data_IF_185706895595
#
_entry.id   IF_185706895595
#
_cell.length_a   1.000
_cell.length_b   1.000
_cell.length_c   1.000
_cell.angle_alpha   90.00
_cell.angle_beta   90.00
_cell.angle_gamma   90.00
#
_symmetry.space_group_name_H-M   'P 1'
#
loop_
_entity.id
_entity.type
_entity.pdbx_description
1 polymer ?
#
# COMPACT_ATOMS: atom_id res chain seq x y z
N UNK A 1 -5.10 15.14 -5.87
CA UNK A 1 -4.70 15.70 -7.37
C UNK A 1 -3.33 14.35 -7.28
N UNK A 2 -3.16 13.66 -7.91
CA UNK A 2 -2.10 12.78 -8.76
C UNK A 2 -1.66 13.33 -10.11
N UNK A 3 -0.56 12.45 -10.34
CA UNK A 3 0.26 12.50 -11.80
C UNK A 3 0.06 11.39 -11.95
N UNK A 4 -0.06 10.97 -13.48
CA UNK A 4 -0.08 9.64 -13.87
C UNK A 4 1.17 9.56 -14.89
N UNK A 5 1.57 7.86 -15.20
CA UNK A 5 3.02 7.45 -15.80
C UNK A 5 2.06 6.83 -16.77
N UNK A 6 3.28 6.99 -17.90
CA UNK A 6 3.15 5.69 -18.69
C UNK A 6 3.68 4.17 -18.18
N UNK A 7 3.79 3.62 -19.27
CA UNK A 7 4.17 1.86 -19.50
C UNK A 7 5.57 1.76 -18.59
N UNK A 8 6.31 2.93 -19.02
CA UNK A 8 7.88 3.13 -18.52
C UNK A 8 7.68 3.66 -17.19
N UNK A 9 6.56 3.94 -16.40
CA UNK A 9 6.79 4.80 -15.12
C UNK A 9 7.38 5.96 -15.36
N UNK A 10 7.14 6.99 -16.66
CA UNK A 10 7.46 7.87 -16.85
C UNK A 10 6.68 8.67 -16.43
N UNK A 11 6.61 9.99 -15.66
CA UNK A 11 5.56 11.30 -15.85
C UNK A 11 4.71 11.33 -16.97
N UNK A 12 3.52 11.51 -17.56
CA UNK A 12 3.52 12.30 -18.04
C UNK A 12 3.07 13.79 -18.42
N UNK A 13 3.46 14.49 -17.47
CA UNK A 13 3.38 15.96 -17.34
C UNK A 13 2.09 16.61 -17.08
N UNK A 14 1.14 16.06 -16.43
CA UNK A 14 -0.41 16.13 -16.57
C UNK A 14 -0.94 15.46 -15.09
N UNK A 15 -1.76 16.36 -14.34
CA UNK A 15 -2.08 16.34 -12.99
C UNK A 15 -3.68 16.28 -13.24
N UNK A 16 -4.29 15.28 -12.10
CA UNK A 16 -5.40 14.57 -12.65
C UNK A 16 -6.14 14.60 -10.96
N UNK A 17 -7.72 14.95 -11.17
CA UNK A 17 -8.09 13.50 -9.80
C UNK A 17 -8.10 12.47 -9.98
N UNK A 18 -7.57 11.78 -9.30
CA UNK A 18 -7.63 9.87 -9.93
C UNK A 18 -9.17 9.80 -9.11
N UNK A 19 -10.25 10.63 -8.25
CA UNK A 19 -11.54 9.51 -8.06
C UNK A 19 -12.79 10.58 -9.09
N UNK A 20 -11.84 11.25 -10.28
CA UNK A 20 -13.09 11.54 -11.85
C UNK A 20 -12.63 11.33 -12.59
N UNK A 21 -10.85 10.88 -12.86
CA UNK A 21 -10.56 10.62 -14.24
C UNK A 21 -10.50 9.73 -14.60
N UNK A 22 -10.82 9.22 -16.13
CA UNK A 22 -11.16 8.15 -16.22
C UNK A 22 -9.70 7.64 -17.55
N UNK A 23 -8.91 7.08 -17.24
CA UNK A 23 -7.57 6.46 -17.48
C UNK A 23 -7.55 5.91 -18.88
N UNK A 24 -6.72 6.20 -19.38
CA UNK A 24 -6.66 5.83 -21.13
C UNK A 24 -6.01 5.00 -20.86
N UNK A 25 -5.62 3.82 -22.11
CA UNK A 25 -4.53 2.96 -22.37
C UNK A 25 -3.03 3.47 -22.80
N UNK A 26 -2.28 2.82 -21.53
CA UNK A 26 -0.96 3.62 -21.17
C UNK A 26 -1.01 4.45 -20.15
N UNK A 27 -1.91 4.99 -19.27
CA UNK A 27 -1.95 5.97 -18.18
C UNK A 27 -1.80 5.49 -17.00
N UNK A 28 -1.28 4.95 -16.12
CA UNK A 28 -1.28 4.73 -14.68
C UNK A 28 -1.33 5.15 -13.85
N UNK A 29 -1.87 4.89 -12.31
CA UNK A 29 -1.63 5.46 -11.50
C UNK A 29 -0.83 4.62 -10.92
N UNK A 30 0.37 5.56 -9.97
CA UNK A 30 1.18 4.89 -8.75
C UNK A 30 0.39 4.45 -7.60
N UNK A 31 0.76 3.54 -6.76
CA UNK A 31 0.04 2.86 -5.91
C UNK A 31 1.57 2.12 -5.00
N UNK A 32 1.56 2.16 -3.32
CA UNK A 32 2.54 1.57 -2.76
C UNK A 32 2.14 1.63 -2.01
N UNK A 33 2.63 -0.06 -1.64
CA UNK A 33 1.97 -0.82 -0.17
C UNK A 33 3.56 -1.18 0.11
N UNK A 34 3.46 -1.01 2.05
CA UNK A 34 4.57 -1.16 2.67
C UNK A 34 4.65 -2.75 3.72
N UNK A 35 5.35 -3.87 3.31
CA UNK A 35 5.33 -4.74 4.57
C UNK A 35 6.39 -4.05 5.37
N UNK A 36 5.79 -4.19 6.70
CA UNK A 36 6.61 -3.37 8.32
C UNK A 36 6.87 -4.72 8.86
N UNK A 37 7.92 -4.98 8.70
CA UNK A 37 8.49 -5.99 9.26
C UNK A 37 9.29 -6.02 10.83
N UNK A 38 8.86 -6.32 12.15
CA UNK A 38 9.38 -5.87 13.51
C UNK A 38 10.71 -6.89 13.75
N UNK A 39 11.29 -6.77 14.73
CA UNK A 39 12.28 -7.69 15.06
C UNK A 39 11.96 -9.22 15.02
N UNK A 40 10.46 -9.24 16.00
CA UNK A 40 10.11 -10.55 15.70
C UNK A 40 9.63 -11.09 14.90
N UNK A 41 10.22 -10.91 13.47
CA UNK A 41 9.23 -11.35 12.18
C UNK A 41 7.42 -11.06 12.29
N UNK A 42 7.29 -10.01 12.66
CA UNK A 42 5.58 -9.83 12.96
C UNK A 42 5.40 -8.72 12.08
N UNK A 43 4.09 -7.96 11.19
CA UNK A 43 4.32 -7.63 10.21
C UNK A 43 2.86 -6.94 10.88
N UNK A 44 3.17 -5.40 10.46
CA UNK A 44 1.90 -4.71 11.46
C UNK A 44 0.83 -4.44 10.03
N UNK A 45 -0.17 -4.23 10.13
CA UNK A 45 -1.76 -4.29 9.82
C UNK A 45 -2.37 -3.38 9.98
N UNK A 46 -3.40 -2.83 9.55
CA UNK A 46 -3.99 -1.58 9.57
C UNK A 46 -5.34 -2.08 9.15
N UNK A 47 -6.71 -1.99 9.90
CA UNK A 47 -7.94 -2.07 9.31
C UNK A 47 -8.34 -0.91 8.83
N UNK A 48 -8.85 -0.80 7.89
CA UNK A 48 -9.42 0.17 7.52
C UNK A 48 -11.34 0.66 7.97
N UNK A 49 -11.23 2.32 8.32
CA UNK A 49 -12.88 2.92 8.72
C UNK A 49 -13.53 2.15 8.23
N UNK A 50 -14.60 2.10 8.93
CA UNK A 50 -16.37 1.64 8.21
C UNK A 50 -16.85 2.18 7.79
N UNK A 51 -16.65 3.41 7.77
CA UNK A 51 -16.99 4.21 6.47
C UNK A 51 -16.69 4.70 5.16
N UNK A 52 -15.05 3.79 5.10
CA UNK A 52 -14.42 3.61 3.06
C UNK A 52 -15.34 3.11 2.87
N UNK A 53 -15.95 3.73 1.42
CA UNK A 53 -16.47 3.29 0.04
C UNK A 53 -16.33 2.31 -0.42
N UNK A 54 -14.83 1.65 -0.52
CA UNK A 54 -14.09 -0.29 -0.79
C UNK A 54 -14.04 -0.25 0.65
N UNK A 55 -13.83 -1.73 0.58
CA UNK A 55 -13.39 -2.88 1.55
C UNK A 55 -13.35 -2.24 2.86
N UNK A 56 -14.11 -1.08 3.17
CA UNK A 56 -14.77 -1.01 4.92
C UNK A 56 -14.50 -1.92 5.79
N UNK A 57 -13.51 -1.66 7.12
CA UNK A 57 -13.62 -2.60 7.76
C UNK A 57 -12.35 -3.87 7.35
N UNK A 58 -11.87 -3.68 6.23
CA UNK A 58 -10.25 -4.79 6.08
C UNK A 58 -9.66 -4.34 6.81
N UNK A 59 -8.69 -5.34 6.64
CA UNK A 59 -7.55 -5.33 7.18
C UNK A 59 -6.44 -5.56 5.94
N UNK A 60 -5.51 -4.42 6.18
CA UNK A 60 -4.52 -4.44 4.99
C UNK A 60 -2.92 -3.88 5.35
N UNK A 61 -2.54 -4.04 4.55
CA UNK A 61 -0.87 -3.25 4.46
C UNK A 61 -0.78 -1.75 4.46
N UNK A 62 -0.05 -1.22 5.10
CA UNK A 62 -0.06 0.23 4.97
C UNK A 62 0.46 0.45 3.64
N UNK A 63 -0.30 1.74 3.03
CA UNK A 63 0.40 2.24 1.83
C UNK A 63 -0.95 3.08 1.03
N UNK A 64 -0.72 3.52 -0.14
CA UNK A 64 -1.87 4.38 -0.72
C UNK A 64 -0.89 5.07 -2.51
N UNK A 65 -2.10 5.91 -2.36
CA UNK A 65 -1.56 6.92 -4.56
C UNK A 65 -0.47 7.72 -4.06
N UNK A 66 0.70 7.64 -5.03
CA UNK A 66 1.30 8.57 -4.92
C UNK A 66 0.95 9.77 -5.28
N UNK A 67 1.24 10.59 -4.63
CA UNK A 67 0.90 12.27 -4.86
C UNK A 67 1.96 12.64 -6.46
N UNK A 68 1.39 13.87 -6.85
CA UNK A 68 2.16 14.22 -8.45
C UNK A 68 3.36 14.58 -7.85
N UNK A 69 4.43 14.60 -8.94
CA UNK A 69 5.53 14.29 -8.86
C UNK A 69 6.45 13.26 -7.89
N UNK A 70 5.81 12.93 -6.83
CA UNK A 70 6.41 11.89 -5.89
C UNK A 70 7.00 10.50 -6.63
N UNK A 71 7.95 10.28 -6.04
CA UNK A 71 8.69 9.01 -6.63
C UNK A 71 7.85 7.95 -5.41
N UNK A 72 7.89 6.74 -6.03
CA UNK A 72 7.14 6.05 -5.60
C UNK A 72 8.14 5.32 -3.97
N UNK A 73 9.25 6.00 -3.85
CA UNK A 73 10.09 5.56 -2.65
C UNK A 73 9.47 6.51 -1.53
N UNK A 74 9.39 7.84 -1.96
CA UNK A 74 8.69 9.08 -1.54
C UNK A 74 7.14 8.74 -0.91
N UNK A 75 6.32 8.33 -1.42
CA UNK A 75 5.53 7.81 -2.05
C UNK A 75 4.87 6.99 -0.44
N UNK A 76 5.94 6.04 -0.23
CA UNK A 76 6.01 4.85 0.78
C UNK A 76 6.04 5.05 1.85
N UNK A 77 7.11 5.91 2.14
CA UNK A 77 7.58 7.18 3.26
C UNK A 77 6.55 7.53 3.96
N UNK A 78 5.54 9.00 2.77
CA UNK A 78 4.76 9.85 3.66
C UNK A 78 3.89 8.64 3.70
N UNK A 79 2.92 8.05 3.12
CA UNK A 79 1.61 7.21 3.38
C UNK A 79 2.27 6.38 4.52
N UNK A 80 3.16 5.48 5.01
CA UNK A 80 3.61 5.36 6.31
C UNK A 80 3.18 5.98 7.69
N UNK A 81 4.06 7.26 7.20
CA UNK A 81 4.30 8.15 8.32
C UNK A 81 2.91 8.87 8.47
N UNK A 82 1.99 9.17 7.83
CA UNK A 82 0.26 9.37 7.64
C UNK A 82 -0.11 8.66 8.26
N UNK A 83 -0.05 7.15 7.98
CA UNK A 83 -1.11 6.54 8.38
C UNK A 83 -0.61 5.30 9.91
N UNK A 84 0.78 5.15 10.61
CA UNK A 84 1.06 5.03 11.50
C UNK A 84 2.17 6.01 12.27
N UNK A 85 2.56 6.94 11.76
CA UNK A 85 3.50 7.72 12.44
C UNK A 85 4.74 6.65 12.43
N UNK A 86 5.29 6.07 11.74
CA UNK A 86 6.64 5.66 12.02
C UNK A 86 7.33 6.35 10.54
N UNK A 87 8.35 6.53 11.16
CA UNK A 87 9.87 6.73 9.68
C UNK A 87 10.28 5.43 9.37
N UNK A 88 10.23 5.36 8.06
CA UNK A 88 10.97 4.39 8.07
C UNK A 88 12.13 4.52 6.37
N UNK A 89 13.20 3.92 6.39
CA UNK A 89 14.42 3.78 5.95
C UNK A 89 15.04 2.57 5.36
N UNK A 90 15.51 2.57 4.46
CA UNK A 90 16.73 1.51 3.52
C UNK A 90 15.69 0.48 3.40
N UNK A 91 13.92 0.95 2.79
CA UNK A 91 13.26 -0.33 2.44
C UNK A 91 13.63 -0.24 0.51
N UNK A 92 13.48 -1.78 0.19
CA UNK A 92 13.51 -1.58 -1.25
C UNK A 92 12.00 -2.11 -1.64
N UNK A 93 11.48 -1.89 -2.77
CA UNK A 93 10.57 -3.18 -3.45
C UNK A 93 11.24 -4.48 -3.82
N UNK A 94 10.19 -5.28 -2.94
CA UNK A 94 10.35 -7.16 -3.25
C UNK A 94 9.41 -7.36 -4.22
N UNK A 95 8.19 -6.38 -4.74
CA UNK A 95 7.35 -7.53 -5.35
C UNK A 95 6.53 -5.77 -6.55
N UNK A 96 6.63 -6.12 -7.42
CA UNK A 96 5.41 -5.17 -8.42
C UNK A 96 5.04 -5.47 -9.12
N UNK A 97 3.60 -5.29 -9.37
CA UNK A 97 2.71 -5.36 -10.16
C UNK A 97 1.99 -4.29 -11.14
N UNK A 98 1.12 -4.72 -12.26
CA UNK A 98 0.08 -3.44 -13.17
C UNK A 98 -1.18 -4.29 -13.42
N UNK A 99 -2.13 -3.44 -13.03
CA UNK A 99 -3.40 -3.53 -13.84
C UNK A 99 -3.50 -2.69 -14.65
N UNK A 100 -4.36 -3.54 -15.81
CA UNK A 100 -4.93 -2.44 -17.20
C UNK A 100 -6.35 -3.03 -17.36
N UNK A 101 -7.36 -2.27 -16.85
CA UNK A 101 -8.27 -2.56 -17.47
C UNK A 101 -9.21 -1.55 -18.39
N UNK A 102 -9.37 -1.40 -19.36
CA UNK A 102 -9.83 -0.25 -20.42
C UNK A 102 -11.28 -0.04 -20.18
N UNK A 103 -12.08 -1.38 -19.56
CA UNK A 103 -13.48 -1.02 -19.70
C UNK A 103 -13.64 -0.17 -18.17
N UNK A 104 -13.45 -0.19 -16.90
CA UNK A 104 -13.25 0.41 -15.91
C UNK A 104 -12.51 1.60 -15.57
N UNK A 105 -11.59 1.83 -17.02
CA UNK A 105 -10.65 2.66 -16.46
C UNK A 105 -9.43 2.87 -15.42
N UNK A 106 -9.48 1.43 -14.90
CA UNK A 106 -8.67 0.99 -13.89
C UNK A 106 -6.99 0.48 -14.12
N UNK A 107 -6.06 2.04 -14.49
CA UNK A 107 -5.37 1.31 -14.66
C UNK A 107 -3.81 1.87 -13.64
N UNK A 108 -3.47 0.84 -12.93
CA UNK A 108 -2.02 1.58 -11.87
C UNK A 108 -0.76 0.23 -11.59
N UNK A 109 0.14 0.81 -11.58
CA UNK A 109 1.10 0.09 -10.50
C UNK A 109 1.21 0.14 -9.81
N UNK A 110 1.49 -0.93 -8.69
CA UNK A 110 1.59 -1.47 -7.17
C UNK A 110 3.09 -1.43 -7.21
N UNK A 111 3.88 -0.68 -6.17
CA UNK A 111 4.89 -1.29 -5.80
C UNK A 111 5.15 -1.38 -4.23
N UNK A 112 5.31 -2.74 -3.95
CA UNK A 112 5.41 -3.58 -2.59
C UNK A 112 6.69 -3.44 -2.03
N UNK A 113 7.07 -2.57 -0.98
CA UNK A 113 8.64 -2.24 0.05
C UNK A 113 8.29 -3.30 0.87
N UNK A 114 9.45 -3.33 1.52
CA UNK A 114 9.50 -3.91 2.44
C UNK A 114 10.93 -3.56 3.34
N UNK A 115 10.20 -3.26 4.62
CA UNK A 115 11.06 -2.31 5.60
C UNK A 115 11.14 -3.61 7.16
N UNK A 116 12.11 -3.58 7.34
CA UNK A 116 12.98 -4.15 8.53
C UNK A 116 13.12 -3.02 9.63
N UNK A 117 12.65 -3.21 10.43
CA UNK A 117 13.22 -2.62 11.45
C UNK A 117 12.81 -2.71 13.03
N UNK A 118 13.45 -1.99 13.97
CA UNK A 118 13.26 -2.38 15.69
C UNK A 118 11.51 -1.76 15.86
N UNK A 119 10.00 -1.70 15.93
CA UNK A 119 9.45 -0.89 16.63
C UNK A 119 8.04 -1.45 16.76
N UNK A 120 7.58 -1.63 17.61
CA UNK A 120 6.40 -2.19 18.77
C UNK A 120 5.18 -1.44 18.43
N UNK A 121 4.50 -2.12 18.70
CA UNK A 121 2.80 -1.93 18.34
C UNK A 121 2.55 -0.27 19.26
N UNK A 122 3.10 -0.36 20.44
CA UNK A 122 3.11 1.35 21.09
C UNK A 122 3.78 2.49 20.96
N UNK A 123 4.36 2.39 19.38
CA UNK A 123 4.86 3.42 18.81
C UNK A 123 4.16 3.43 17.92
N UNK A 124 3.15 3.01 17.39
CA UNK A 124 2.19 3.46 16.16
C UNK A 124 1.10 4.12 16.85
N UNK A 125 0.72 5.75 15.91
CA UNK A 125 -0.10 6.30 16.21
C UNK A 125 -0.76 6.26 14.78
N UNK A 126 -2.48 5.54 15.06
CA UNK A 126 -2.80 5.76 13.52
C UNK A 126 -4.08 6.72 13.07
N UNK A 127 -3.74 7.58 12.01
CA UNK A 127 -4.92 8.16 11.62
C UNK A 127 -6.35 7.46 10.97
N UNK A 128 -6.96 8.18 12.45
CA UNK A 128 -8.34 7.56 12.85
C UNK A 128 -9.39 7.97 11.54
N UNK A 129 -9.12 8.86 10.56
CA UNK A 129 -9.80 9.02 9.20
C UNK A 129 -9.64 8.09 8.55
N UNK A 130 -8.52 7.30 8.86
CA UNK A 130 -8.37 6.03 7.33
C UNK A 130 -8.30 4.85 8.27
N UNK A 131 -7.96 4.51 9.49
CA UNK A 131 -7.99 3.57 10.25
C UNK A 131 -8.61 3.36 11.58
N UNK A 132 -9.49 2.49 12.30
CA UNK A 132 -9.65 2.24 13.24
C UNK A 132 -9.04 1.48 13.98
N UNK A 133 -8.22 0.36 13.41
CA UNK A 133 -7.14 -0.26 14.40
C UNK A 133 -5.64 -0.82 13.70
N UNK A 134 -4.94 -1.28 14.76
CA UNK A 134 -4.01 -2.23 13.97
C UNK A 134 -3.20 -3.27 14.67
N UNK A 135 -2.71 -4.47 14.33
CA UNK A 135 -2.47 -5.04 15.10
C UNK A 135 -0.35 -5.41 13.94
N UNK A 136 0.02 -5.91 14.90
CA UNK A 136 1.44 -6.65 14.48
C UNK A 136 1.02 -8.25 14.45
N UNK A 137 1.06 -9.25 13.15
CA UNK A 137 0.52 -10.02 13.25
C UNK A 137 1.68 -10.95 12.61
N UNK A 138 1.89 -12.18 12.95
CA UNK A 138 2.80 -13.87 12.31
C UNK A 138 2.39 -14.03 11.38
N UNK A 139 3.24 -14.43 10.45
CA UNK A 139 2.59 -15.24 9.10
C UNK A 139 0.97 -15.89 8.98
N UNK A 140 1.24 -16.81 9.98
CA UNK A 140 0.52 -17.86 10.45
C UNK A 140 -1.00 -16.95 10.79
N UNK A 141 -0.88 -16.26 11.53
CA UNK A 141 -2.36 -15.14 11.69
C UNK A 141 -2.64 -14.37 10.87
N UNK A 142 -1.24 -13.83 9.75
CA UNK A 142 -2.06 -13.15 8.73
C UNK A 142 -2.94 -14.12 7.20
N UNK A 143 -2.06 -15.58 7.20
CA UNK A 143 -2.95 -16.29 6.64
C UNK A 143 -4.15 -17.09 7.40
N UNK A 144 -4.91 -16.97 8.57
CA UNK A 144 -6.06 -16.72 9.07
C UNK A 144 -6.71 -15.69 8.93
N UNK A 145 -6.18 -14.63 8.63
CA UNK A 145 -7.07 -13.18 8.41
C UNK A 145 -7.68 -13.40 7.24
N UNK A 146 -7.06 -13.95 6.17
CA UNK A 146 -7.11 -14.28 4.67
C UNK A 146 -8.01 -15.12 4.63
N UNK A 147 -8.33 -16.48 5.41
CA UNK A 147 -9.43 -17.37 5.56
C UNK A 147 -10.72 -17.10 5.91
N UNK A 148 -10.57 -15.92 6.38
CA UNK A 148 -11.79 -15.81 7.28
C UNK A 148 -12.27 -13.98 6.17
N UNK A 149 -11.58 -13.57 4.72
CA UNK A 149 -11.67 -12.77 3.53
C UNK A 149 -12.07 -11.43 4.66
N UNK A 150 -11.10 -11.30 5.50
CA UNK A 150 -10.45 -10.09 6.27
C UNK A 150 -9.55 -9.23 5.56
N UNK A 151 -8.72 -9.97 4.56
CA UNK A 151 -7.73 -9.42 4.31
C UNK A 151 -6.78 -8.50 2.67
N UNK A 152 -6.75 -7.74 2.57
CA UNK A 152 -6.82 -7.13 1.47
C UNK A 152 -5.55 -7.62 0.92
N UNK A 153 -5.47 -7.65 -0.77
CA UNK A 153 -4.22 -8.31 -1.96
C UNK A 153 -3.63 -9.02 -1.04
N UNK A 154 -4.22 -10.01 -0.73
CA UNK A 154 -3.30 -11.32 0.32
C UNK A 154 -2.45 -12.14 -0.65
N UNK A 155 -2.98 -12.28 -1.65
CA UNK A 155 -2.48 -13.27 -2.90
C UNK A 155 -0.84 -12.19 -3.34
N UNK A 156 -1.44 -11.12 -3.33
CA UNK A 156 0.14 -9.87 -3.90
C UNK A 156 0.96 -9.97 -2.60
N UNK A 157 0.61 -9.82 -1.80
CA UNK A 157 1.66 -9.75 -0.61
C UNK A 157 2.01 -10.96 -0.29
N UNK A 158 1.85 -12.02 -0.21
CA UNK A 158 2.25 -13.44 -0.12
C UNK A 158 3.15 -13.34 -1.34
N UNK A 159 3.50 -13.60 -2.64
CA UNK A 159 4.29 -13.05 -3.69
C UNK A 159 5.47 -12.28 -3.48
N UNK A 160 5.39 -11.16 -2.63
CA UNK A 160 5.72 -10.10 -2.17
C UNK A 160 6.82 -10.69 -1.36
N UNK A 161 6.18 -11.41 0.03
CA UNK A 161 7.05 -12.45 1.12
C UNK A 161 7.85 -13.72 0.96
N UNK A 162 7.33 -13.92 -0.61
CA UNK A 162 8.21 -15.29 -0.91
C UNK A 162 9.57 -14.25 -2.44
N UNK A 163 9.71 -12.92 -1.77
CA UNK A 163 10.73 -12.40 -2.99
C UNK A 163 11.52 -11.49 -1.93
N UNK A 164 10.85 -11.24 -0.48
CA UNK A 164 11.93 -10.40 0.22
C UNK A 164 13.46 -11.39 0.57
N UNK A 165 14.20 -10.67 0.68
CA UNK A 165 15.50 -11.19 1.20
C UNK A 165 15.95 -10.23 2.06
#
# INVERSE_FOLDING_TARGET
MSEFVDLNRKFLNRVVDRNTYLFQPGEFMMYVLAILENEEGKFLVTQRALDKKWAAGGWEMPGGGAKSKESSLDAIKREVKEETGLDVINGHVVYSYFNEDQKRHDNYFVDIYHFKFDFQLSDVTLNTRESIDCRCVSLDELVAMNNEDEFLHFERIMKALQQKK
#
